data_IF_822872443111
#
_entry.id   IF_822872443111
#
_cell.length_a   1.000
_cell.length_b   1.000
_cell.length_c   1.000
_cell.angle_alpha   90.00
_cell.angle_beta   90.00
_cell.angle_gamma   90.00
#
_symmetry.space_group_name_H-M   'P 1'
#
loop_
_entity.id
_entity.type
_entity.pdbx_description
1 polymer ?
#
# COMPACT_ATOMS: atom_id res chain seq x y z
N UNK A 1 -23.21 -13.88 -9.50
CA UNK A 1 -21.45 -13.50 -9.70
C UNK A 1 -20.77 -12.32 -10.00
N UNK A 2 -21.00 -11.18 -8.62
CA UNK A 2 -20.76 -10.41 -8.40
C UNK A 2 -19.73 -10.28 -7.25
N UNK A 3 -18.79 -11.21 -6.98
CA UNK A 3 -17.85 -10.76 -5.42
C UNK A 3 -16.57 -10.34 -6.08
N UNK A 4 -16.44 -9.18 -7.20
CA UNK A 4 -15.60 -8.96 -7.73
C UNK A 4 -15.56 -7.21 -8.19
N UNK A 5 -16.03 -6.73 -7.34
CA UNK A 5 -15.84 -5.26 -7.58
C UNK A 5 -15.58 -4.37 -6.57
N UNK A 6 -14.84 -5.00 -5.50
CA UNK A 6 -13.90 -4.34 -4.62
C UNK A 6 -12.36 -4.48 -5.23
N UNK A 7 -11.51 -4.97 -5.57
CA UNK A 7 -10.13 -4.97 -6.85
C UNK A 7 -10.01 -3.83 -7.31
N UNK A 8 -11.08 -2.56 -7.95
CA UNK A 8 -10.67 -1.45 -9.11
C UNK A 8 -9.81 -0.46 -7.87
N UNK A 9 -10.65 -0.42 -6.45
CA UNK A 9 -9.85 0.94 -5.88
C UNK A 9 -9.02 0.50 -5.00
N UNK A 10 -8.72 -0.42 -4.38
CA UNK A 10 -7.34 -0.87 -3.55
C UNK A 10 -6.27 -0.92 -4.85
N UNK A 11 -6.24 -1.62 -6.23
CA UNK A 11 -4.91 -1.17 -6.90
C UNK A 11 -5.22 0.21 -7.44
N UNK A 12 -6.07 1.00 -7.25
CA UNK A 12 -6.48 2.51 -7.97
C UNK A 12 -5.23 2.96 -7.00
N UNK A 13 -6.10 2.47 -5.76
CA UNK A 13 -5.14 3.68 -4.86
C UNK A 13 -3.70 3.65 -4.42
N UNK A 14 -3.16 2.24 -4.50
CA UNK A 14 -1.94 1.68 -4.87
C UNK A 14 -1.32 2.81 -6.07
N UNK A 15 -1.96 2.36 -7.20
CA UNK A 15 -0.96 3.61 -8.00
C UNK A 15 -1.35 4.49 -8.16
N UNK A 16 -1.89 5.74 -6.96
CA UNK A 16 -2.03 6.86 -6.37
C UNK A 16 -0.79 7.05 -5.47
N UNK A 17 -0.06 5.89 -5.02
CA UNK A 17 0.85 6.02 -3.70
C UNK A 17 0.35 6.20 -3.01
N UNK A 18 -1.00 5.87 -2.41
CA UNK A 18 -2.38 5.78 -1.19
C UNK A 18 -2.01 4.74 -0.66
N UNK A 19 -2.36 4.66 0.54
CA UNK A 19 -2.78 3.55 1.29
C UNK A 19 -4.01 3.40 1.10
N UNK A 20 -4.25 1.69 1.27
CA UNK A 20 -5.50 1.27 0.73
C UNK A 20 -6.28 1.20 2.32
N UNK A 21 -6.46 1.86 2.95
CA UNK A 21 -7.25 2.54 4.15
C UNK A 21 -7.05 3.52 5.02
N UNK A 22 -6.02 4.18 5.27
CA UNK A 22 -5.71 5.47 5.91
C UNK A 22 -6.15 6.81 4.43
N UNK A 23 -6.11 6.04 3.34
CA UNK A 23 -6.09 6.61 2.13
C UNK A 23 -4.86 7.90 2.42
N UNK A 24 -4.37 8.06 3.37
CA UNK A 24 -2.92 9.01 3.68
C UNK A 24 -1.89 8.30 2.03
N UNK A 25 -1.10 9.44 1.26
CA UNK A 25 0.05 9.16 0.80
C UNK A 25 1.10 8.33 1.21
N UNK A 26 1.79 7.22 1.02
CA UNK A 26 2.60 6.00 1.61
C UNK A 26 4.08 7.28 1.46
N UNK A 27 3.90 8.22 0.76
CA UNK A 27 5.52 9.32 0.95
C UNK A 27 5.27 9.68 2.34
N UNK A 28 4.20 9.86 3.14
CA UNK A 28 4.04 10.73 4.58
C UNK A 28 4.08 9.50 5.67
N UNK A 29 4.41 7.75 5.12
CA UNK A 29 4.31 6.93 5.90
C UNK A 29 6.14 7.19 6.84
N UNK A 30 6.76 6.19 7.57
CA UNK A 30 7.59 6.08 7.80
C UNK A 30 8.46 5.04 7.03
N UNK A 31 9.57 5.70 5.83
CA UNK A 31 10.12 5.21 5.10
C UNK A 31 11.66 4.54 5.93
N UNK A 32 11.47 3.05 5.68
CA UNK A 32 12.80 2.20 5.82
C UNK A 32 13.65 1.71 4.97
N UNK A 33 14.63 2.03 3.98
CA UNK A 33 14.77 1.54 2.49
C UNK A 33 13.43 1.73 1.58
N UNK A 34 13.48 0.03 1.31
CA UNK A 34 12.15 0.34 0.49
C UNK A 34 10.68 -0.66 1.33
N UNK A 35 10.88 -0.29 2.59
CA UNK A 35 9.93 -0.82 3.18
C UNK A 35 9.05 0.88 3.81
N UNK A 36 7.67 0.65 3.39
CA UNK A 36 6.93 1.91 4.02
C UNK A 36 5.58 1.61 4.97
N UNK A 37 5.64 1.88 6.10
CA UNK A 37 4.58 2.01 6.84
C UNK A 37 3.78 3.55 6.93
N UNK A 38 2.85 2.92 7.00
CA UNK A 38 1.72 3.96 7.14
C UNK A 38 1.15 4.19 8.03
N UNK A 39 1.11 5.53 8.60
CA UNK A 39 0.10 6.00 10.00
C UNK A 39 -0.64 4.81 10.61
N UNK A 40 -1.35 4.16 9.69
CA UNK A 40 -2.43 3.24 10.74
C UNK A 40 -2.03 2.09 10.77
N UNK A 41 -0.30 2.27 10.65
CA UNK A 41 0.21 0.68 10.87
C UNK A 41 0.49 -0.72 10.10
N UNK A 42 -0.44 -0.10 8.56
CA UNK A 42 -0.21 -0.92 7.27
C UNK A 42 1.22 -0.62 6.96
N UNK A 43 1.75 -1.99 6.54
CA UNK A 43 3.58 -1.74 6.06
C UNK A 43 3.27 -2.30 4.41
N UNK A 44 4.09 -1.37 3.63
CA UNK A 44 4.07 -1.75 2.21
C UNK A 44 5.39 -1.67 1.55
N UNK A 45 5.38 -2.19 0.53
CA UNK A 45 7.23 -2.30 -0.39
C UNK A 45 6.99 -1.79 -1.30
N UNK A 46 7.87 -0.79 -1.37
CA UNK A 46 8.25 -0.11 -2.70
C UNK A 46 9.11 -0.85 -3.41
N UNK A 47 8.87 -1.07 -4.91
CA UNK A 47 9.45 -1.74 -5.59
C UNK A 47 9.52 -1.21 -7.15
N UNK A 48 10.68 -0.69 -7.53
CA UNK A 48 10.56 0.02 -9.35
C UNK A 48 9.24 1.01 -9.01
N UNK A 49 9.38 2.05 -8.17
CA UNK A 49 8.37 2.99 -8.08
C UNK A 49 6.68 2.29 -8.10
N UNK A 50 6.38 0.64 -7.52
CA UNK A 50 5.44 0.47 -7.09
C UNK A 50 5.26 0.44 -6.03
N UNK A 51 4.06 0.21 -5.13
CA UNK A 51 3.68 0.16 -3.94
C UNK A 51 3.03 -1.33 -3.63
N UNK A 52 3.58 -2.26 -3.35
CA UNK A 52 3.21 -3.56 -2.91
C UNK A 52 2.52 -3.34 -1.00
N UNK A 53 1.69 -4.72 -1.05
CA UNK A 53 1.24 -4.64 0.94
C UNK A 53 2.75 -5.74 1.01
N UNK A 54 3.34 -5.55 2.03
CA UNK A 54 4.16 -6.78 2.63
C UNK A 54 3.48 -8.19 2.33
N UNK A 55 4.50 -9.20 2.40
CA UNK A 55 4.81 -10.04 2.63
C UNK A 55 4.70 -10.56 3.91
N UNK A 56 4.08 -11.43 4.50
CA UNK A 56 4.13 -12.02 5.78
C UNK A 56 5.32 -12.20 6.17
N UNK A 57 6.44 -12.68 5.51
CA UNK A 57 7.65 -12.62 5.70
C UNK A 57 8.58 -11.26 5.78
N UNK A 58 8.14 -10.35 5.09
CA UNK A 58 9.17 -8.81 5.28
C UNK A 58 7.97 -7.82 6.84
N UNK A 59 7.22 -8.48 7.12
CA UNK A 59 6.48 -7.63 8.42
C UNK A 59 7.65 -7.45 9.10
#
# INVERSE_FOLDING_TARGET
MFKNVVAPVQAWLLSQSRCVGCSIPLSQGKAEGNKVTCKCGRIFIKENGKFRRARFEEV
#
